data_IF_704138940515
#
_entry.id   IF_704138940515
#
_cell.length_a   1.000
_cell.length_b   1.000
_cell.length_c   1.000
_cell.angle_alpha   90.00
_cell.angle_beta   90.00
_cell.angle_gamma   90.00
#
_symmetry.space_group_name_H-M   'P 1'
#
loop_
_entity.id
_entity.type
_entity.pdbx_description
1 polymer ?
#
# COMPACT_ATOMS: atom_id res chain seq x y z
N UNK A 1 -47.63 14.80 -37.87
CA UNK A 1 -47.90 13.73 -36.82
C UNK A 1 -46.61 14.02 -35.64
N UNK A 2 -46.07 14.73 -35.33
CA UNK A 2 -45.04 14.87 -34.40
C UNK A 2 -44.94 13.23 -33.38
N UNK A 3 -44.11 12.29 -34.39
CA UNK A 3 -43.94 11.21 -33.28
C UNK A 3 -42.78 11.33 -32.29
N UNK A 4 -43.42 11.92 -31.18
CA UNK A 4 -42.84 12.03 -29.64
C UNK A 4 -41.87 10.64 -29.77
N UNK A 5 -40.94 10.40 -29.98
CA UNK A 5 -40.32 9.44 -29.75
C UNK A 5 -39.36 9.77 -28.21
N UNK A 6 -39.71 8.32 -27.67
CA UNK A 6 -39.23 8.04 -25.92
C UNK A 6 -37.85 7.96 -26.51
N UNK A 7 -36.63 9.15 -25.80
CA UNK A 7 -35.65 8.69 -25.93
C UNK A 7 -35.18 7.51 -25.29
N UNK A 8 -34.58 6.73 -26.63
CA UNK A 8 -34.13 5.07 -26.18
C UNK A 8 -32.88 5.27 -24.72
N UNK A 9 -33.32 4.76 -23.85
CA UNK A 9 -32.58 5.05 -22.55
C UNK A 9 -31.07 4.22 -22.87
N UNK A 10 -30.20 5.07 -23.25
CA UNK A 10 -28.75 4.57 -23.67
C UNK A 10 -28.44 3.80 -22.45
N UNK A 11 -27.94 2.62 -22.22
CA UNK A 11 -26.99 1.58 -20.95
C UNK A 11 -26.03 2.97 -20.68
N UNK A 12 -25.52 2.55 -19.67
CA UNK A 12 -24.13 3.71 -18.35
C UNK A 12 -23.17 2.89 -19.21
N UNK A 13 -22.34 3.63 -19.68
CA UNK A 13 -21.28 3.01 -19.70
C UNK A 13 -20.04 2.44 -19.21
N UNK A 14 -19.37 0.73 -19.46
CA UNK A 14 -18.87 0.09 -18.04
C UNK A 14 -17.40 0.47 -18.33
N UNK A 15 -16.89 0.37 -17.22
CA UNK A 15 -15.16 0.20 -17.06
C UNK A 15 -14.59 -0.89 -16.84
N UNK A 16 -14.25 -2.10 -17.54
CA UNK A 16 -13.73 -2.91 -17.05
C UNK A 16 -12.28 -3.36 -16.11
N UNK A 17 -11.80 -2.40 -16.15
CA UNK A 17 -10.76 -2.20 -15.60
C UNK A 17 -10.67 -1.26 -14.05
N UNK A 18 -11.86 -1.22 -13.64
CA UNK A 18 -12.18 -0.50 -12.55
C UNK A 18 -11.78 -1.38 -11.31
N UNK A 19 -11.87 -1.08 -10.55
CA UNK A 19 -11.47 -2.00 -9.38
C UNK A 19 -12.66 -1.43 -7.75
N UNK A 20 -13.48 -2.40 -7.12
CA UNK A 20 -14.54 -2.31 -6.97
C UNK A 20 -14.47 -0.76 -6.10
N UNK A 21 -13.74 -0.06 -5.59
CA UNK A 21 -13.27 1.64 -5.34
C UNK A 21 -12.93 2.43 -6.12
N UNK A 22 -12.55 2.05 -7.45
CA UNK A 22 -12.47 3.23 -7.96
C UNK A 22 -10.98 3.07 -9.48
N UNK A 23 -10.78 4.02 -9.59
CA UNK A 23 -9.37 3.34 -11.18
C UNK A 23 -8.19 3.66 -10.02
N UNK A 24 -7.16 2.97 -10.26
CA UNK A 24 -6.32 2.86 -10.18
C UNK A 24 -4.88 3.76 -11.45
N UNK A 25 -3.63 3.65 -10.82
CA UNK A 25 -2.42 4.61 -11.86
C UNK A 25 -2.09 3.36 -12.63
N UNK A 26 -2.50 2.28 -12.25
CA UNK A 26 -2.37 1.38 -13.42
C UNK A 26 -3.24 1.13 -15.01
N UNK A 27 -4.22 1.18 -14.12
CA UNK A 27 -5.83 1.65 -15.05
C UNK A 27 -6.00 2.63 -15.93
N UNK A 28 -5.23 3.72 -15.04
CA UNK A 28 -5.14 4.79 -16.06
C UNK A 28 -4.87 4.98 -17.32
N UNK A 29 -3.43 4.47 -17.22
CA UNK A 29 -2.67 4.38 -18.18
C UNK A 29 -3.39 3.58 -19.65
N UNK A 30 -3.92 2.66 -19.38
CA UNK A 30 -4.87 2.63 -20.61
C UNK A 30 -6.21 2.02 -20.58
N UNK A 31 -6.98 3.19 -20.08
CA UNK A 31 -8.32 3.09 -19.43
C UNK A 31 -8.99 2.84 -20.83
N UNK A 32 -9.67 1.96 -20.47
CA UNK A 32 -11.08 1.77 -21.56
C UNK A 32 -12.50 1.83 -20.81
N UNK A 33 -13.25 2.16 -21.87
CA UNK A 33 -14.42 2.36 -21.65
C UNK A 33 -15.34 1.24 -22.69
N UNK A 34 -16.32 0.27 -22.33
CA UNK A 34 -17.10 -0.71 -22.56
C UNK A 34 -18.92 -0.48 -22.65
N UNK A 35 -19.25 -0.04 -23.91
CA UNK A 35 -20.26 0.69 -24.48
C UNK A 35 -21.04 -0.41 -24.69
N UNK A 36 -22.61 -0.73 -24.29
CA UNK A 36 -23.14 -2.09 -25.07
C UNK A 36 -24.04 -1.61 -26.30
N UNK A 37 -24.11 -2.59 -27.09
CA UNK A 37 -25.22 -2.55 -27.91
C UNK A 37 -26.30 -1.86 -27.43
N UNK A 38 -26.72 -0.82 -28.28
CA UNK A 38 -28.09 0.02 -27.66
C UNK A 38 -29.24 -0.23 -28.92
N UNK A 39 -30.44 -0.24 -28.71
CA UNK A 39 -31.68 -0.30 -29.58
C UNK A 39 -31.36 0.46 -31.05
N UNK A 40 -31.40 -0.19 -32.13
CA UNK A 40 -31.62 0.81 -33.30
C UNK A 40 -29.87 1.01 -33.58
N UNK A 41 -28.99 0.47 -33.00
CA UNK A 41 -28.16 0.68 -33.60
C UNK A 41 -27.41 0.48 -35.09
N UNK A 42 -26.96 1.68 -35.66
CA UNK A 42 -26.83 1.20 -37.46
C UNK A 42 -25.64 1.17 -37.94
N UNK A 43 -25.26 1.19 -39.20
CA UNK A 43 -24.38 1.73 -39.61
C UNK A 43 -24.18 3.03 -40.37
N UNK A 44 -23.03 3.47 -39.10
CA UNK A 44 -22.91 5.06 -40.16
C UNK A 44 -23.15 6.04 -38.58
N UNK A 45 -23.58 5.29 -37.52
CA UNK A 45 -24.05 5.69 -36.19
C UNK A 45 -22.42 6.19 -35.50
N UNK A 46 -22.86 7.57 -35.12
CA UNK A 46 -21.11 8.03 -34.43
C UNK A 46 -21.39 7.86 -33.13
N UNK A 47 -20.70 7.10 -32.10
CA UNK A 47 -20.77 7.18 -30.80
C UNK A 47 -19.51 8.15 -30.34
N UNK A 48 -19.89 9.55 -29.47
CA UNK A 48 -18.89 9.88 -28.96
C UNK A 48 -18.60 10.01 -27.11
N UNK A 49 -17.55 9.25 -26.94
CA UNK A 49 -17.17 9.50 -25.36
C UNK A 49 -17.14 10.71 -25.17
N UNK A 50 -17.70 10.96 -23.12
CA UNK A 50 -17.08 11.85 -22.70
C UNK A 50 -16.94 11.41 -21.44
N UNK A 51 -15.54 12.34 -20.81
CA UNK A 51 -15.07 12.12 -19.49
C UNK A 51 -14.61 13.41 -18.85
N UNK A 52 -15.57 13.68 -17.81
CA UNK A 52 -15.74 15.18 -17.17
C UNK A 52 -15.97 16.25 -18.69
N UNK A 53 -16.88 16.14 -19.06
CA UNK A 53 -17.89 16.85 -20.10
C UNK A 53 -16.66 17.23 -21.15
N UNK A 54 -15.36 16.78 -21.13
CA UNK A 54 -14.88 16.41 -21.87
C UNK A 54 -14.72 15.67 -23.16
N UNK A 55 -14.48 15.62 -24.47
CA UNK A 55 -14.46 14.53 -25.63
C UNK A 55 -13.31 14.05 -25.57
N UNK A 56 -13.63 12.55 -25.40
CA UNK A 56 -12.48 12.12 -25.19
C UNK A 56 -11.86 11.07 -26.71
N UNK A 57 -12.94 10.78 -27.03
CA UNK A 57 -12.50 9.59 -27.89
C UNK A 57 -14.00 9.50 -29.07
N UNK A 58 -13.85 8.90 -30.25
CA UNK A 58 -15.02 8.91 -30.66
C UNK A 58 -14.92 7.47 -31.93
N UNK A 59 -16.06 6.98 -31.97
CA UNK A 59 -16.13 5.89 -33.48
C UNK A 59 -17.29 5.99 -34.03
N UNK A 60 -16.99 5.80 -35.27
CA UNK A 60 -18.19 5.31 -36.21
C UNK A 60 -18.80 3.83 -36.35
N UNK A 61 -20.12 3.52 -35.77
CA UNK A 61 -20.23 2.32 -36.45
C UNK A 61 -20.42 1.34 -37.34
N UNK A 62 -19.40 0.68 -37.77
CA UNK A 62 -19.39 -0.01 -38.78
C UNK A 62 -20.28 -1.68 -39.21
N UNK A 63 -20.58 -1.82 -40.05
CA UNK A 63 -21.67 -3.26 -40.67
C UNK A 63 -21.76 -4.13 -40.10
N UNK A 64 -20.15 -4.49 -39.57
CA UNK A 64 -19.44 -5.66 -38.90
C UNK A 64 -19.24 -5.61 -37.16
N UNK A 65 -19.71 -4.28 -36.73
CA UNK A 65 -19.51 -4.01 -35.62
C UNK A 65 -20.92 -4.06 -34.59
N UNK A 66 -22.44 -4.21 -35.63
CA UNK A 66 -23.54 -4.06 -35.05
C UNK A 66 -24.11 -4.73 -34.54
N UNK A 67 -24.56 -4.55 -33.35
CA UNK A 67 -25.20 -5.47 -32.19
C UNK A 67 -23.86 -6.00 -31.25
N UNK A 68 -22.72 -6.01 -31.56
CA UNK A 68 -21.07 -5.65 -30.75
C UNK A 68 -21.09 -4.23 -29.39
N UNK A 69 -20.38 -5.11 -28.26
CA UNK A 69 -20.28 -3.58 -27.28
C UNK A 69 -18.73 -2.77 -28.13
N UNK A 70 -19.07 -1.55 -28.01
CA UNK A 70 -17.89 -0.91 -28.79
C UNK A 70 -16.78 -0.13 -27.49
N UNK A 71 -15.71 -0.78 -27.53
CA UNK A 71 -14.99 -0.09 -26.69
C UNK A 71 -14.08 0.96 -27.23
N UNK A 72 -13.68 1.95 -26.51
CA UNK A 72 -13.12 3.44 -26.43
C UNK A 72 -12.10 3.45 -25.29
N UNK A 73 -11.29 4.19 -25.83
CA UNK A 73 -10.00 4.44 -25.07
C UNK A 73 -9.73 6.11 -24.23
N UNK A 74 -10.11 6.14 -23.09
CA UNK A 74 -9.66 7.63 -22.46
C UNK A 74 -8.14 7.89 -22.31
N UNK A 75 -8.00 8.93 -23.07
CA UNK A 75 -6.83 9.30 -23.30
C UNK A 75 -5.97 9.47 -21.30
N UNK A 76 -4.49 9.15 -21.33
CA UNK A 76 -3.94 9.29 -19.55
C UNK A 76 -4.53 10.74 -18.98
N UNK A 77 -4.07 11.26 -19.50
CA UNK A 77 -3.91 12.83 -19.48
C UNK A 77 -5.48 13.31 -19.30
N UNK A 78 -6.45 12.73 -19.20
CA UNK A 78 -7.85 13.68 -18.81
C UNK A 78 -8.27 12.64 -17.61
N UNK A 79 -7.32 11.62 -16.89
CA UNK A 79 -7.90 10.52 -15.87
C UNK A 79 -7.14 11.41 -14.82
N UNK A 80 -7.28 12.26 -14.46
CA UNK A 80 -7.09 13.07 -12.41
C UNK A 80 -7.80 12.39 -11.70
N UNK A 81 -7.02 12.45 -10.43
CA UNK A 81 -7.45 12.30 -8.98
C UNK A 81 -8.50 13.21 -8.89
N UNK A 82 -9.84 12.14 -8.32
CA UNK A 82 -11.21 12.73 -7.51
C UNK A 82 -12.20 12.16 -7.96
N UNK A 83 -13.75 12.52 -8.17
CA UNK A 83 -14.74 11.91 -8.73
C UNK A 83 -14.84 12.20 -10.39
N UNK A 84 -14.55 11.02 -11.17
CA UNK A 84 -14.32 11.52 -12.58
C UNK A 84 -16.27 11.32 -13.14
N UNK A 85 -17.09 11.29 -14.21
CA UNK A 85 -18.33 11.50 -14.68
C UNK A 85 -17.79 10.76 -16.19
N UNK A 86 -18.48 9.68 -16.48
CA UNK A 86 -18.06 9.50 -17.86
C UNK A 86 -19.72 8.94 -18.19
N UNK A 87 -19.71 9.27 -19.74
CA UNK A 87 -20.77 9.39 -20.69
C UNK A 87 -20.70 9.22 -22.34
N UNK A 88 -21.58 8.50 -22.77
CA UNK A 88 -21.25 8.83 -24.13
C UNK A 88 -22.70 9.47 -25.10
N UNK A 89 -22.23 9.91 -25.65
CA UNK A 89 -23.55 10.06 -26.73
C UNK A 89 -23.10 9.80 -27.96
N UNK A 90 -24.57 9.35 -28.66
CA UNK A 90 -24.88 8.99 -30.29
C UNK A 90 -25.16 9.61 -31.44
N UNK A 91 -24.70 9.67 -31.75
CA UNK A 91 -25.43 10.75 -33.55
C UNK A 91 -26.02 9.65 -34.13
N UNK A 92 -27.29 9.98 -34.75
CA UNK A 92 -28.05 8.84 -35.25
C UNK A 92 -28.55 9.74 -37.17
N UNK A 93 -28.31 9.49 -38.02
CA UNK A 93 -28.84 10.04 -39.38
C UNK A 93 -30.26 10.43 -38.92
N UNK A 94 -30.74 11.60 -39.17
CA UNK A 94 -31.80 11.82 -39.15
C UNK A 94 -32.70 12.04 -37.39
N UNK A 95 -31.78 11.64 -36.44
CA UNK A 95 -32.10 11.97 -35.07
C UNK A 95 -31.57 12.77 -34.94
N UNK A 96 -31.66 13.86 -33.07
CA UNK A 96 -30.93 14.19 -31.98
C UNK A 96 -30.01 13.08 -31.66
N UNK A 97 -29.21 14.20 -31.05
CA UNK A 97 -28.26 13.38 -30.02
C UNK A 97 -29.40 12.63 -28.71
N UNK A 98 -28.85 11.42 -28.75
CA UNK A 98 -29.10 10.77 -27.65
C UNK A 98 -27.85 10.53 -26.69
N UNK A 99 -27.97 10.83 -25.43
CA UNK A 99 -27.36 10.84 -24.33
C UNK A 99 -27.64 9.35 -22.98
N UNK A 100 -26.30 8.70 -23.27
CA UNK A 100 -26.29 7.71 -22.04
C UNK A 100 -26.40 8.31 -20.37
N UNK A 101 -27.17 7.28 -19.82
CA UNK A 101 -26.75 7.42 -17.97
C UNK A 101 -25.42 7.61 -17.89
N UNK A 102 -25.04 8.55 -16.62
CA UNK A 102 -23.42 9.26 -16.39
C UNK A 102 -23.07 7.89 -15.87
N UNK A 103 -22.08 7.20 -15.75
CA UNK A 103 -20.98 6.63 -14.92
C UNK A 103 -20.39 7.45 -14.01
N UNK A 104 -20.67 7.61 -12.54
CA UNK A 104 -19.77 7.91 -11.90
C UNK A 104 -18.44 7.43 -11.25
N UNK A 105 -17.20 7.49 -10.97
CA UNK A 105 -15.82 6.64 -11.05
C UNK A 105 -15.32 7.44 -10.29
N UNK A 106 -14.35 7.06 -8.87
CA UNK A 106 -13.43 7.58 -8.37
C UNK A 106 -12.01 7.19 -8.91
N UNK A 107 -11.60 8.15 -8.85
CA UNK A 107 -9.96 7.58 -9.52
C UNK A 107 -8.65 8.14 -8.21
N UNK A 108 -7.85 7.54 -8.39
CA UNK A 108 -6.96 7.74 -7.32
C UNK A 108 -5.29 6.93 -8.03
N UNK A 109 -4.92 8.22 -8.76
CA UNK A 109 -4.05 7.72 -9.55
C UNK A 109 -2.54 7.59 -8.73
N UNK A 110 -2.59 8.78 -7.84
CA UNK A 110 -1.60 8.92 -6.77
C UNK A 110 -1.28 8.09 -6.00
N UNK A 111 -0.02 7.66 -6.03
CA UNK A 111 0.25 6.50 -4.70
C UNK A 111 0.27 6.93 -3.34
N UNK A 112 0.38 5.60 -2.40
CA UNK A 112 0.67 6.29 -1.12
C UNK A 112 2.18 6.52 -1.14
N UNK A 113 2.54 7.15 -0.34
CA UNK A 113 3.94 7.89 -0.42
C UNK A 113 4.84 8.34 -1.28
N UNK A 114 3.91 8.79 -2.46
CA UNK A 114 4.46 9.56 -4.07
C UNK A 114 4.17 8.39 -4.94
N UNK A 115 5.12 8.56 -6.15
CA UNK A 115 5.58 8.24 -7.34
C UNK A 115 6.71 7.33 -6.90
N UNK A 116 6.60 6.37 -6.66
CA UNK A 116 8.06 5.53 -6.77
C UNK A 116 8.74 5.89 -7.75
N UNK A 117 10.51 6.14 -7.44
CA UNK A 117 11.47 5.98 -8.09
C UNK A 117 11.43 4.86 -9.41
N UNK A 118 11.55 4.80 -10.47
CA UNK A 118 11.83 4.20 -11.71
C UNK A 118 12.96 3.13 -11.13
N UNK A 119 14.18 4.07 -10.85
CA UNK A 119 15.82 3.12 -10.75
C UNK A 119 15.37 2.50 -9.58
N UNK A 120 14.76 2.25 -8.18
CA UNK A 120 14.50 1.84 -7.02
C UNK A 120 13.34 0.98 -7.31
N UNK A 121 13.23 -0.34 -7.81
CA UNK A 121 12.43 -1.38 -8.14
C UNK A 121 11.43 -1.76 -7.40
N UNK A 122 11.68 -1.56 -6.20
CA UNK A 122 11.08 -2.27 -5.02
C UNK A 122 11.09 -1.48 -3.35
N UNK A 123 11.91 -0.33 -3.13
CA UNK A 123 11.77 0.42 -2.47
C UNK A 123 11.26 1.95 -2.48
N UNK A 124 10.77 2.48 -2.10
CA UNK A 124 10.31 3.72 -2.30
C UNK A 124 10.35 5.26 -0.67
N UNK A 125 11.79 6.01 -1.84
CA UNK A 125 12.67 6.75 -0.27
C UNK A 125 11.81 7.97 -0.09
N UNK A 126 10.56 8.09 -0.53
CA UNK A 126 9.57 8.90 -0.50
C UNK A 126 8.69 8.47 1.12
N UNK A 127 8.95 7.15 1.33
CA UNK A 127 8.16 6.95 2.61
C UNK A 127 9.38 6.90 3.85
N UNK A 128 9.14 7.39 4.86
CA UNK A 128 9.73 7.15 6.24
C UNK A 128 10.44 6.31 6.47
N UNK A 129 11.35 5.44 6.96
CA UNK A 129 11.93 4.69 7.65
C UNK A 129 10.62 4.14 8.85
N UNK A 130 10.40 2.86 9.29
CA UNK A 130 9.58 2.55 10.89
C UNK A 130 10.31 3.42 11.78
N UNK A 131 9.93 4.04 12.80
CA UNK A 131 10.43 5.06 14.11
C UNK A 131 10.38 4.25 15.56
N UNK A 132 11.03 3.61 15.95
CA UNK A 132 11.40 2.55 17.25
C UNK A 132 12.04 3.78 18.28
N UNK A 133 11.62 3.23 19.35
CA UNK A 133 12.52 3.74 20.70
C UNK A 133 13.70 4.00 20.86
N UNK A 134 14.51 4.85 20.96
CA UNK A 134 16.04 5.15 21.08
C UNK A 134 16.93 3.98 21.89
N UNK A 135 16.53 3.41 22.74
CA UNK A 135 16.56 2.34 23.44
C UNK A 135 17.10 1.46 22.69
N UNK A 136 15.87 1.16 21.86
CA UNK A 136 15.73 -0.41 20.61
C UNK A 136 17.10 0.23 19.57
N UNK A 137 16.61 1.63 19.28
CA UNK A 137 17.88 1.75 17.91
C UNK A 137 19.60 1.51 18.16
N UNK A 138 19.57 2.15 19.98
CA UNK A 138 21.06 2.02 20.71
C UNK A 138 21.68 0.85 20.90
N UNK A 139 20.88 0.24 21.65
CA UNK A 139 21.07 -1.22 22.36
C UNK A 139 20.74 -2.41 21.52
N UNK A 140 19.65 -2.31 20.52
CA UNK A 140 19.17 -3.76 19.75
C UNK A 140 18.10 -3.81 20.97
N UNK A 141 17.53 -5.14 20.31
CA UNK A 141 15.87 -5.60 21.23
C UNK A 141 17.04 -6.53 22.04
N UNK A 142 15.96 -6.32 23.24
CA UNK A 142 16.43 -7.52 24.52
C UNK A 142 14.97 -8.48 24.69
N UNK A 143 15.46 -9.52 25.89
CA UNK A 143 14.44 -10.65 25.96
C UNK A 143 13.28 -10.08 26.81
N UNK A 144 13.51 -9.13 27.42
CA UNK A 144 11.87 -8.63 27.86
C UNK A 144 11.21 -8.02 26.85
N UNK A 145 11.73 -7.04 26.12
CA UNK A 145 11.20 -6.41 24.59
C UNK A 145 10.35 -7.89 23.80
N UNK A 146 11.46 -8.56 23.54
CA UNK A 146 11.20 -9.77 22.73
C UNK A 146 9.85 -10.53 23.59
N UNK A 147 9.34 -10.58 24.94
CA UNK A 147 8.70 -11.21 25.44
C UNK A 147 7.26 -9.99 25.63
N UNK A 148 7.29 -8.75 25.71
CA UNK A 148 6.21 -7.99 25.69
C UNK A 148 5.56 -7.08 24.13
N UNK A 149 6.33 -7.61 23.33
CA UNK A 149 6.30 -6.52 22.57
C UNK A 149 7.10 -5.13 21.96
N UNK A 150 6.99 -4.89 21.09
CA UNK A 150 7.59 -3.63 20.81
C UNK A 150 7.03 -2.61 20.19
N UNK A 151 6.54 -1.33 20.38
CA UNK A 151 5.86 -0.18 19.64
C UNK A 151 7.17 0.47 18.62
N UNK A 152 5.99 0.38 17.79
CA UNK A 152 6.67 1.32 15.90
C UNK A 152 5.72 2.09 15.60
N UNK A 153 6.30 2.95 15.16
CA UNK A 153 5.56 4.09 14.77
C UNK A 153 6.05 4.42 13.44
N UNK A 154 5.11 4.26 12.42
CA UNK A 154 4.84 4.90 10.92
C UNK A 154 4.41 6.55 10.83
N UNK A 155 5.27 6.95 10.26
CA UNK A 155 5.37 8.70 10.03
C UNK A 155 4.22 8.82 8.81
N UNK A 156 3.14 9.81 8.95
CA UNK A 156 2.10 10.36 8.18
C UNK A 156 2.43 9.75 6.65
N UNK A 157 2.35 9.77 5.43
CA UNK A 157 2.99 9.76 4.17
C UNK A 157 2.19 10.67 3.66
N UNK A 158 3.05 11.14 1.86
CA UNK A 158 2.55 11.37 1.20
C UNK A 158 0.94 10.55 0.47
N UNK A 159 -0.42 11.36 0.40
CA UNK A 159 -1.32 10.89 -0.51
C UNK A 159 -1.99 9.96 0.55
N UNK A 160 -1.66 9.57 1.84
CA UNK A 160 -2.35 9.22 2.90
C UNK A 160 -3.76 9.17 3.29
N UNK A 161 -4.81 7.92 2.96
CA UNK A 161 -6.09 7.93 2.51
C UNK A 161 -6.93 7.20 3.62
N UNK A 162 -8.44 7.15 3.62
CA UNK A 162 -9.08 6.36 4.75
C UNK A 162 -9.10 5.04 3.56
N UNK A 163 -8.91 3.89 4.14
CA UNK A 163 -9.25 2.51 3.50
C UNK A 163 -7.64 1.95 2.91
N UNK A 164 -6.35 2.85 3.35
CA UNK A 164 -5.24 2.55 3.01
C UNK A 164 -4.77 1.27 3.85
N UNK A 165 -4.22 -0.06 3.18
CA UNK A 165 -3.93 -0.98 4.36
C UNK A 165 -2.62 -1.41 4.64
N UNK A 166 -2.07 -1.11 5.68
CA UNK A 166 -0.56 -1.49 5.86
C UNK A 166 -0.17 -2.69 6.30
N UNK A 167 0.84 -3.26 5.30
CA UNK A 167 1.42 -4.76 5.89
C UNK A 167 2.61 -4.14 6.16
N UNK A 168 3.20 -4.75 7.37
CA UNK A 168 4.77 -4.54 8.42
C UNK A 168 5.30 -5.59 8.25
N UNK A 169 6.33 -5.58 7.79
CA UNK A 169 7.41 -6.55 7.54
C UNK A 169 8.59 -6.77 8.57
N UNK A 170 8.59 -7.73 9.59
CA UNK A 170 9.62 -7.87 10.48
C UNK A 170 10.40 -9.30 10.05
N UNK A 171 11.37 -8.77 9.81
CA UNK A 171 12.11 -9.73 9.36
C UNK A 171 11.77 -10.97 8.08
N UNK A 172 11.37 -11.94 8.06
CA UNK A 172 10.33 -12.61 7.28
C UNK A 172 8.76 -12.70 7.45
N UNK A 173 8.69 -12.41 8.72
CA UNK A 173 7.18 -12.24 9.08
C UNK A 173 6.36 -11.11 8.60
N UNK A 174 5.05 -11.57 8.25
CA UNK A 174 4.25 -10.11 8.08
C UNK A 174 3.23 -10.23 8.64
N UNK A 175 3.00 -8.79 9.33
CA UNK A 175 1.75 -8.54 10.50
C UNK A 175 1.18 -7.18 9.39
N UNK A 176 -0.26 -7.92 9.15
CA UNK A 176 -1.11 -7.23 8.29
C UNK A 176 -2.37 -6.03 9.82
N UNK A 177 -2.11 -4.53 9.21
CA UNK A 177 -1.92 -3.49 9.85
C UNK A 177 -3.43 -3.24 9.91
N UNK A 178 -3.93 -2.45 10.73
CA UNK A 178 -5.95 -2.27 10.69
C UNK A 178 -5.69 -1.18 9.63
N UNK A 179 -7.16 -1.02 9.01
CA UNK A 179 -6.82 -0.40 7.58
C UNK A 179 -6.61 1.55 8.00
N UNK A 180 -6.50 2.21 7.37
CA UNK A 180 -6.65 3.58 7.67
C UNK A 180 -7.70 4.10 7.90
N UNK A 181 -8.34 4.89 8.83
CA UNK A 181 -9.75 5.42 9.09
C UNK A 181 -9.67 6.58 9.16
N UNK A 182 -10.40 7.47 8.58
CA UNK A 182 -10.88 8.83 8.25
C UNK A 182 -9.99 10.06 9.16
N UNK A 183 -10.54 9.42 10.49
CA UNK A 183 -10.13 10.16 11.95
C UNK A 183 -8.39 9.96 11.51
N UNK A 184 -7.81 9.09 11.55
CA UNK A 184 -6.14 8.74 11.41
C UNK A 184 -5.34 9.01 10.40
N UNK A 185 -6.12 9.85 8.73
CA UNK A 185 -5.63 10.59 7.80
C UNK A 185 -4.64 11.69 8.61
N UNK A 186 -3.50 11.79 8.06
CA UNK A 186 -2.42 12.37 8.45
C UNK A 186 -1.44 12.45 9.47
N UNK A 187 -2.05 11.21 10.42
CA UNK A 187 -1.92 11.30 11.55
C UNK A 187 -0.84 9.82 11.93
N UNK A 188 0.13 9.96 12.59
CA UNK A 188 1.09 8.47 12.86
C UNK A 188 0.84 7.82 13.36
N UNK A 189 1.04 6.43 12.64
CA UNK A 189 0.28 5.17 12.85
C UNK A 189 0.96 4.38 14.24
N UNK A 190 0.46 4.16 15.48
CA UNK A 190 1.37 3.44 16.29
C UNK A 190 0.68 2.07 16.14
N UNK A 191 1.86 1.49 16.23
CA UNK A 191 1.80 -0.02 16.07
C UNK A 191 2.21 -0.91 17.33
N UNK A 192 1.65 -1.55 17.99
CA UNK A 192 2.48 -2.96 18.69
C UNK A 192 2.73 -3.45 18.10
N UNK A 193 3.94 -4.21 18.08
CA UNK A 193 4.02 -5.58 17.31
C UNK A 193 4.37 -6.77 18.21
N UNK A 194 3.08 -7.69 18.40
CA UNK A 194 3.41 -8.58 19.45
C UNK A 194 4.52 -9.51 19.54
N UNK A 195 4.88 -9.92 20.82
CA UNK A 195 6.18 -11.24 20.92
C UNK A 195 5.84 -12.30 20.19
N UNK A 196 4.83 -12.82 19.50
CA UNK A 196 4.33 -14.17 18.49
C UNK A 196 5.46 -13.34 17.74
N UNK A 197 5.03 -12.07 16.51
CA UNK A 197 6.02 -11.82 15.14
C UNK A 197 6.93 -11.85 15.57
N UNK A 198 7.74 -11.58 16.75
CA UNK A 198 9.03 -11.17 17.00
C UNK A 198 9.81 -12.70 16.82
N UNK A 199 9.45 -13.55 17.75
CA UNK A 199 9.86 -14.92 18.02
C UNK A 199 9.47 -15.57 16.78
N UNK A 200 8.58 -15.51 16.10
CA UNK A 200 8.51 -16.25 15.08
C UNK A 200 10.02 -15.79 13.90
N UNK A 201 9.63 -14.58 13.56
CA UNK A 201 11.02 -14.18 13.00
C UNK A 201 12.37 -14.77 13.47
N UNK A 202 12.71 -15.31 14.60
CA UNK A 202 13.55 -15.89 14.86
C UNK A 202 14.56 -14.65 15.12
N UNK A 203 15.82 -15.43 15.96
CA UNK A 203 16.68 -14.70 16.29
C UNK A 203 17.92 -14.29 15.32
N UNK A 204 18.03 -13.70 14.22
CA UNK A 204 18.43 -13.69 13.68
C UNK A 204 19.53 -12.25 14.11
N UNK A 205 20.75 -11.93 13.59
CA UNK A 205 21.54 -10.78 14.30
C UNK A 205 21.41 -9.48 13.38
N UNK A 206 20.94 -9.69 12.39
CA UNK A 206 20.18 -8.49 11.59
C UNK A 206 18.83 -8.66 10.94
N UNK A 207 17.77 -8.00 12.07
CA UNK A 207 16.43 -8.48 11.70
C UNK A 207 16.29 -6.76 10.36
N UNK A 208 15.73 -7.19 9.37
CA UNK A 208 15.14 -6.11 9.01
C UNK A 208 13.51 -5.84 9.05
N UNK A 209 13.37 -4.61 8.72
CA UNK A 209 11.67 -4.11 9.45
C UNK A 209 11.69 -3.38 8.55
N UNK A 210 10.69 -3.30 8.15
CA UNK A 210 9.95 -2.04 6.75
C UNK A 210 8.72 -2.73 6.33
N UNK A 211 7.38 -1.62 5.89
CA UNK A 211 6.35 -1.49 5.61
C UNK A 211 6.07 -1.26 4.11
N UNK A 212 4.58 -1.77 3.70
CA UNK A 212 4.34 -1.53 2.12
C UNK A 212 3.09 -1.02 2.93
N UNK A 213 2.43 -0.04 1.62
CA UNK A 213 0.68 0.32 1.97
C UNK A 213 0.29 -0.21 0.55
N UNK A 214 -1.15 -0.76 0.50
CA UNK A 214 -1.58 -1.01 -0.16
C UNK A 214 -3.45 0.13 -0.48
N UNK A 215 -3.32 1.51 -1.28
CA UNK A 215 -4.79 2.04 -1.27
C UNK A 215 -5.84 1.16 -1.47
N UNK A 216 -6.80 1.96 -1.35
CA UNK A 216 -8.06 1.18 -1.61
C UNK A 216 -8.69 1.10 -2.82
N UNK A 217 -7.78 1.54 -3.88
CA UNK A 217 -7.84 1.33 -5.02
C UNK A 217 -6.81 0.44 -6.32
N UNK A 218 -6.11 -0.08 -5.00
CA UNK A 218 -4.87 -1.30 -5.32
C UNK A 218 -3.80 -0.73 -5.73
N UNK A 219 -3.03 0.73 -5.43
CA UNK A 219 -1.88 1.25 -5.96
C UNK A 219 -1.24 0.79 -4.79
N UNK A 220 -0.13 0.43 -4.92
CA UNK A 220 1.25 -0.03 -4.12
C UNK A 220 2.02 0.93 -3.74
N UNK A 221 2.55 1.06 -2.18
CA UNK A 221 3.41 2.03 -2.33
C UNK A 221 4.88 1.59 -2.60
N UNK A 222 5.37 0.33 -2.87
CA UNK A 222 6.64 -0.73 -2.76
C UNK A 222 7.08 -0.31 -1.15
N UNK A 223 7.97 -0.79 -0.89
CA UNK A 223 8.23 -1.04 0.42
C UNK A 223 9.23 0.12 0.89
N UNK A 224 9.04 0.63 2.26
CA UNK A 224 9.68 1.60 2.92
C UNK A 224 10.99 1.53 3.13
N UNK A 225 11.95 2.49 3.15
CA UNK A 225 13.22 2.12 3.21
C UNK A 225 13.40 0.89 4.68
N UNK A 226 14.43 0.39 4.40
CA UNK A 226 14.50 -0.64 5.38
C UNK A 226 15.43 -0.18 7.10
N UNK A 227 14.50 -0.78 8.04
CA UNK A 227 15.26 -0.01 9.52
C UNK A 227 16.01 -1.32 9.53
N UNK A 228 17.28 -2.11 9.56
CA UNK A 228 17.68 -3.29 10.48
C UNK A 228 17.88 -2.70 11.72
N UNK A 229 17.51 -3.87 12.76
CA UNK A 229 17.92 -3.90 14.08
C UNK A 229 18.32 -5.32 14.73
N UNK A 230 19.94 -4.99 15.71
CA UNK A 230 20.25 -6.14 16.39
C UNK A 230 19.48 -6.30 17.42
N UNK A 231 19.37 -7.77 17.64
CA UNK A 231 18.82 -8.32 18.46
C UNK A 231 20.05 -8.75 19.69
N UNK A 232 20.11 -7.88 20.82
CA UNK A 232 21.11 -8.20 21.69
C UNK A 232 20.61 -9.50 22.20
N UNK A 233 21.23 -10.46 21.81
CA UNK A 233 21.86 -11.96 21.92
C UNK A 233 22.45 -11.98 23.60
N UNK A 234 21.45 -12.39 24.47
CA UNK A 234 21.48 -12.38 26.20
C UNK A 234 22.90 -13.64 26.08
N UNK A 235 24.28 -12.65 26.10
CA UNK A 235 25.23 -13.49 26.32
C UNK A 235 24.84 -14.74 27.55
N UNK A 236 25.23 -15.65 27.03
CA UNK A 236 25.18 -17.06 28.22
C UNK A 236 26.20 -16.37 29.31
N UNK A 237 25.35 -16.20 30.31
CA UNK A 237 25.86 -15.90 31.78
C UNK A 237 26.92 -16.80 31.87
N UNK A 238 28.01 -16.44 31.91
CA UNK A 238 28.96 -17.07 32.34
C UNK A 238 28.75 -17.71 34.00
N UNK A 239 28.71 -19.08 34.02
CA UNK A 239 28.03 -20.11 35.23
C UNK A 239 28.72 -19.33 36.54
N UNK A 240 28.08 -18.72 37.16
CA UNK A 240 29.30 -18.44 38.40
C UNK A 240 30.82 -19.29 39.21
N UNK A 241 31.88 -18.44 38.91
CA UNK A 241 33.07 -19.25 39.08
C UNK A 241 32.82 -19.97 40.16
N UNK A 242 33.07 -21.37 40.21
CA UNK A 242 33.42 -22.45 41.62
C UNK A 242 34.12 -21.20 42.40
N UNK A 243 33.07 -21.13 43.93
CA UNK A 243 34.00 -20.42 45.10
C UNK A 243 35.61 -21.50 45.48
N UNK A 244 36.01 -20.50 45.29
CA UNK A 244 37.79 -21.70 45.70
C UNK A 244 37.57 -22.02 47.01
N UNK A 245 38.11 -23.14 47.09
CA UNK A 245 37.60 -23.85 48.51
C UNK A 245 38.98 -23.26 49.35
N UNK A 246 38.40 -23.02 50.49
CA UNK A 246 39.40 -22.39 51.49
C UNK A 246 40.11 -23.13 51.52
N UNK A 247 41.89 -22.77 51.72
CA UNK A 247 42.87 -23.40 51.76
C UNK A 247 43.00 -23.84 53.63
N UNK A 248 42.52 -24.69 53.53
CA UNK A 248 42.93 -25.57 54.80
C UNK A 248 44.40 -25.20 55.78
N UNK A 249 44.52 -24.44 56.35
CA UNK A 249 45.75 -25.18 57.79
C UNK A 249 47.07 -25.57 57.54
N UNK A 250 47.69 -24.72 57.69
CA UNK A 250 48.84 -25.12 57.75
C UNK A 250 49.39 -24.83 59.56
N UNK A 251 49.82 -25.78 59.64
CA UNK A 251 50.56 -25.40 61.32
C UNK A 251 51.38 -24.93 61.59
N UNK A 252 52.22 -24.04 62.60
CA UNK A 252 52.82 -23.08 62.83
C UNK A 252 54.20 -23.87 63.31
N UNK A 253 55.21 -23.77 62.48
CA UNK A 253 56.31 -24.47 63.66
C UNK A 253 57.18 -23.49 64.58
N UNK A 254 57.47 -23.85 65.82
CA UNK A 254 58.09 -22.76 67.03
C UNK A 254 59.75 -22.86 67.07
N UNK A 255 59.92 -21.42 67.27
CA UNK A 255 61.62 -21.12 68.04
C UNK A 255 62.43 -20.63 67.06
N UNK A 256 62.52 -19.40 68.07
CA UNK A 256 63.84 -18.61 68.06
C UNK A 256 65.00 -19.74 68.68
N UNK A 257 66.02 -18.96 69.26
CA UNK A 257 66.48 -17.47 69.35
C UNK A 257 68.09 -17.04 68.51
N UNK A 258 68.05 -15.66 69.14
CA UNK A 258 68.94 -14.40 69.82
C UNK A 258 70.02 -14.58 68.26
N UNK A 259 71.01 -12.97 68.30
CA UNK A 259 70.90 -11.52 68.79
C UNK A 259 72.30 -11.11 67.95
N UNK A 260 72.22 -9.69 68.23
CA UNK A 260 72.68 -8.68 67.56
C UNK A 260 74.31 -8.58 66.82
N UNK A 261 74.70 -7.75 66.30
CA UNK A 261 75.68 -7.66 65.61
C UNK A 261 75.96 -6.28 64.81
#
# INVERSE_FOLDING_TARGET
MTRTATPALLTAPTLPQAHPHGINALAATQLQVDIAPYPGMEEGDLIELFWNNCFADARRVTACKIGTPTRLRVPESFVLDGLAQVHYQVMQIGHGPACSAITHVQVKTNYPGGQPSALLRDENQNLAPVSLPDTIRRYGINGSQVRRGIPLTIEPYLNMASGDAITLRWGDVRLDLPTIQAKGVGLAVHVWVPSTVIIEAGDDSRLDVTYCILDRVGNNSRWAPVRSLTIATCSPQTPPRPARAASTYQPRQPGSPCEPG
#
